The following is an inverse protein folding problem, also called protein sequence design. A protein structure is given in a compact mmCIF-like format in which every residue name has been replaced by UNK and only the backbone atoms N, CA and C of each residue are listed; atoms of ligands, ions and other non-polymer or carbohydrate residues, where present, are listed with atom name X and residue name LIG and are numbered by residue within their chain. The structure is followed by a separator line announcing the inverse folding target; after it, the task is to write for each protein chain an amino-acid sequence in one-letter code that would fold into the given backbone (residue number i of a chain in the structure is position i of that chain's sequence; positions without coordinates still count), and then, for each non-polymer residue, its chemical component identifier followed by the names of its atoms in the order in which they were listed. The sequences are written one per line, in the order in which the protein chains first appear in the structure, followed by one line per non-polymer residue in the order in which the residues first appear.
data_IF_844404315442
#
_entry.id   IF_844404315442
#
_cell.length_a   1.000
_cell.length_b   1.000
_cell.length_c   1.000
_cell.angle_alpha   90.00
_cell.angle_beta   90.00
_cell.angle_gamma   90.00
#
_symmetry.space_group_name_H-M   'P 1'
#
loop_
_entity.id
_entity.type
_entity.pdbx_description
1 polymer ?
#
# COMPACT_ATOMS: atom_id res chain seq x y z
N UNK A 1 16.19 -7.87 12.06
CA UNK A 1 14.80 -8.98 11.98
C UNK A 1 13.83 -7.96 12.04
N UNK A 2 13.47 -8.15 10.60
CA UNK A 2 12.07 -7.86 10.48
C UNK A 2 10.58 -8.64 11.29
N UNK A 3 9.70 -7.33 12.09
CA UNK A 3 8.98 -8.30 12.54
C UNK A 3 7.55 -8.14 11.85
N UNK A 4 6.44 -8.59 12.26
CA UNK A 4 5.29 -8.16 11.54
C UNK A 4 4.49 -6.92 12.40
N UNK A 5 3.88 -6.21 11.85
CA UNK A 5 2.98 -5.20 12.64
C UNK A 5 1.70 -5.91 13.45
N UNK A 6 1.08 -5.02 14.52
CA UNK A 6 0.10 -5.40 15.28
C UNK A 6 -0.80 -5.71 14.43
N UNK A 7 -1.40 -6.97 14.55
CA UNK A 7 -3.02 -7.54 13.75
C UNK A 7 -4.40 -7.34 15.14
N UNK A 8 -5.40 -6.40 15.13
CA UNK A 8 -5.95 -6.23 15.73
C UNK A 8 -7.38 -7.34 15.41
N UNK A 9 -8.35 -8.05 16.02
CA UNK A 9 -9.19 -8.22 15.52
C UNK A 9 -10.40 -7.20 16.19
N UNK A 10 -11.28 -6.78 15.30
CA UNK A 10 -12.33 -5.41 16.05
C UNK A 10 -13.46 -6.03 15.09
N UNK A 11 -14.22 -5.84 16.20
CA UNK A 11 -15.97 -5.86 16.21
C UNK A 11 -16.84 -4.90 15.36
N UNK A 12 -18.11 -4.70 15.13
CA UNK A 12 -18.65 -3.69 14.34
C UNK A 12 -18.98 -2.42 15.23
N UNK A 13 -18.84 -2.10 16.07
CA UNK A 13 -18.43 -1.13 16.81
C UNK A 13 -17.80 -0.16 16.87
N UNK A 14 -16.42 -1.11 16.91
CA UNK A 14 -14.71 -0.32 16.41
C UNK A 14 -14.84 0.20 15.63
N UNK A 15 -15.09 -0.90 14.17
CA UNK A 15 -14.70 -0.40 13.02
C UNK A 15 -15.97 0.60 12.33
N UNK A 16 -17.11 1.25 12.71
CA UNK A 16 -18.19 1.86 12.63
C UNK A 16 -17.40 3.23 13.21
N UNK A 17 -16.62 3.12 14.45
CA UNK A 17 -16.04 4.19 15.17
C UNK A 17 -14.63 3.97 14.84
N UNK A 18 -13.94 4.12 13.55
CA UNK A 18 -12.88 4.05 12.92
C UNK A 18 -12.01 5.12 13.59
N UNK A 19 -12.38 6.09 13.64
CA UNK A 19 -11.57 7.66 14.16
C UNK A 19 -10.91 7.23 15.48
N UNK A 20 -12.11 6.90 16.17
CA UNK A 20 -12.19 6.79 17.58
C UNK A 20 -10.66 5.44 17.63
N UNK A 21 -10.98 4.72 17.51
CA UNK A 21 -10.57 2.67 17.37
C UNK A 21 -8.59 3.25 16.73
N UNK A 22 -8.53 4.49 15.78
CA UNK A 22 -7.28 4.87 15.34
C UNK A 22 -6.64 5.31 16.54
N UNK A 23 -7.43 6.67 17.21
CA UNK A 23 -6.91 7.57 18.21
C UNK A 23 -6.31 6.81 19.86
N UNK A 24 -7.45 5.50 20.00
CA UNK A 24 -6.96 4.68 20.84
C UNK A 24 -5.96 3.75 20.76
N UNK A 25 -5.23 3.85 19.16
CA UNK A 25 -4.40 2.59 18.92
C UNK A 25 -2.78 3.40 18.70
N UNK A 26 -3.03 5.05 18.76
CA UNK A 26 -1.90 5.89 18.07
C UNK A 26 -0.44 5.62 18.60
N UNK A 27 -0.30 5.12 19.62
CA UNK A 27 0.35 4.67 20.16
C UNK A 27 1.81 3.36 19.58
N UNK A 28 0.72 2.41 19.05
CA UNK A 28 0.87 1.16 17.79
C UNK A 28 1.37 1.24 17.12
N UNK A 29 0.33 2.74 15.95
CA UNK A 29 0.59 3.59 14.66
C UNK A 29 2.03 4.04 14.56
N UNK A 30 2.28 4.72 15.66
CA UNK A 30 3.68 6.06 15.86
C UNK A 30 4.96 4.72 15.70
N UNK A 31 4.60 3.79 16.42
CA UNK A 31 5.83 2.69 16.79
C UNK A 31 6.19 1.81 15.50
N UNK A 32 4.97 1.18 15.09
CA UNK A 32 5.04 0.09 13.40
C UNK A 32 4.45 1.20 12.26
N UNK A 33 4.36 2.24 12.53
CA UNK A 33 3.89 2.76 11.30
C UNK A 33 2.49 2.05 10.57
N UNK A 34 2.07 0.94 10.96
CA UNK A 34 0.12 0.06 10.76
C UNK A 34 0.04 -0.29 11.21
N UNK A 35 -0.86 -1.02 11.29
CA UNK A 35 -1.91 -1.93 12.03
C UNK A 35 -2.28 -2.86 11.25
N UNK A 36 -2.61 -3.61 11.12
CA UNK A 36 -3.57 -4.93 10.45
C UNK A 36 -4.95 -5.09 10.95
N UNK A 37 -5.76 -4.80 10.43
CA UNK A 37 -7.37 -5.29 10.82
C UNK A 37 -7.53 -6.93 10.51
N UNK A 38 -8.48 -7.40 11.30
CA UNK A 38 -9.53 -8.74 10.73
C UNK A 38 -10.55 -8.46 10.63
N UNK A 39 -11.50 -8.72 10.40
CA UNK A 39 -13.08 -8.46 10.76
C UNK A 39 -13.30 -9.97 11.68
N UNK A 40 -14.13 -9.64 12.41
CA UNK A 40 -14.51 -11.18 12.86
C UNK A 40 -15.75 -11.62 12.00
N UNK A 41 -16.07 -12.93 11.67
CA UNK A 41 -16.86 -13.95 10.61
C UNK A 41 -18.39 -13.61 10.63
N UNK A 42 -18.89 -12.60 11.34
CA UNK A 42 -20.07 -12.04 11.12
C UNK A 42 -20.52 -10.83 10.31
N UNK A 43 -19.24 -9.98 9.75
CA UNK A 43 -19.54 -9.09 9.12
C UNK A 43 -19.72 -9.06 7.72
N UNK A 44 -20.63 -8.65 6.95
CA UNK A 44 -20.92 -7.84 5.49
C UNK A 44 -20.74 -6.55 5.35
N UNK A 45 -19.63 -6.55 4.70
CA UNK A 45 -19.18 -4.71 4.14
C UNK A 45 -20.57 -4.55 3.51
N UNK A 46 -20.99 -3.17 3.49
CA UNK A 46 -21.70 -2.80 1.94
C UNK A 46 -20.78 -2.05 0.94
N UNK A 47 -20.28 -3.16 0.41
CA UNK A 47 -19.45 -3.15 -0.82
C UNK A 47 -20.48 -3.12 -2.35
N UNK A 48 -19.77 -1.82 -3.54
CA UNK A 48 -20.58 -2.58 -4.56
C UNK A 48 -20.56 -3.69 -5.24
N UNK A 49 -21.45 -3.86 -5.52
CA UNK A 49 -21.84 -5.71 -6.04
C UNK A 49 -20.89 -5.55 -7.55
N UNK A 50 -21.16 -4.51 -8.06
CA UNK A 50 -20.16 -4.30 -9.70
C UNK A 50 -19.62 -2.36 -9.47
N UNK A 51 -18.07 -2.71 -9.50
CA UNK A 51 -17.63 -1.32 -10.19
C UNK A 51 -17.92 -1.70 -11.55
N UNK A 52 -17.70 -0.01 -12.29
CA UNK A 52 -17.76 -0.37 -13.73
C UNK A 52 -16.20 -1.19 -13.53
N UNK A 53 -16.14 -2.09 -14.03
CA UNK A 53 -14.47 -2.65 -14.07
C UNK A 53 -14.25 -1.54 -15.34
N UNK A 54 -13.74 -0.89 -15.54
CA UNK A 54 -13.49 -0.36 -16.85
C UNK A 54 -12.28 -0.86 -17.28
N UNK A 55 -12.09 -1.19 -18.79
CA UNK A 55 -10.94 -1.83 -19.41
C UNK A 55 -9.51 -0.78 -18.85
N UNK A 56 -8.93 -1.26 -17.74
CA UNK A 56 -7.99 -0.39 -17.30
C UNK A 56 -6.34 -1.13 -18.19
N UNK A 57 -5.35 0.06 -18.18
CA UNK A 57 -4.08 -0.63 -19.00
C UNK A 57 -3.21 -0.83 -18.04
N UNK A 58 -2.57 -2.05 -17.82
CA UNK A 58 -1.07 -1.54 -16.44
C UNK A 58 -0.48 -0.35 -16.57
N UNK A 59 -0.25 0.18 -16.04
CA UNK A 59 0.80 1.34 -16.17
C UNK A 59 2.04 0.84 -17.03
N UNK A 60 2.38 1.96 -17.75
CA UNK A 60 3.61 1.94 -19.06
C UNK A 60 5.00 1.92 -17.81
N UNK A 61 5.05 1.41 -16.65
CA UNK A 61 6.04 1.28 -15.82
C UNK A 61 6.78 0.32 -15.80
N UNK A 62 8.05 -0.24 -15.31
CA UNK A 62 9.03 -1.12 -14.79
C UNK A 62 10.06 -0.96 -14.03
N UNK A 63 10.32 -1.69 -12.70
CA UNK A 63 11.39 -1.96 -12.44
C UNK A 63 12.98 -2.39 -12.78
N UNK A 64 13.77 -1.55 -12.50
CA UNK A 64 14.57 -1.46 -13.44
C UNK A 64 16.51 -2.35 -12.47
N UNK A 65 16.80 -3.24 -12.97
CA UNK A 65 17.72 -3.72 -11.89
C UNK A 65 19.10 -2.94 -12.61
N UNK A 66 20.04 -1.80 -11.24
CA UNK A 66 21.51 -1.56 -11.77
C UNK A 66 22.46 -2.15 -11.03
N UNK A 67 23.33 -2.80 -11.71
CA UNK A 67 24.53 -3.05 -11.16
C UNK A 67 25.35 -2.66 -10.17
N UNK A 68 25.43 -1.17 -9.84
CA UNK A 68 26.11 -0.18 -9.54
C UNK A 68 25.24 -0.02 -8.23
N UNK A 69 23.92 -0.31 -8.25
CA UNK A 69 22.96 0.33 -6.95
C UNK A 69 22.82 -0.90 -6.29
N UNK A 70 23.11 -1.48 -5.77
CA UNK A 70 22.68 -3.19 -4.79
C UNK A 70 21.43 -2.59 -4.03
N UNK A 71 19.97 -3.39 -4.45
CA UNK A 71 18.91 -3.83 -3.56
C UNK A 71 18.38 -2.01 -4.19
N UNK A 72 18.50 -1.44 -4.82
CA UNK A 72 17.67 -0.74 -4.76
C UNK A 72 17.13 -0.12 -6.65
N UNK A 73 15.71 -0.42 -6.81
CA UNK A 73 15.25 -0.75 -8.36
C UNK A 73 14.47 0.77 -8.89
N UNK A 74 15.21 1.27 -9.41
CA UNK A 74 13.92 2.31 -9.86
C UNK A 74 13.38 2.13 -11.23
N UNK A 75 12.09 3.26 -11.13
CA UNK A 75 11.17 3.26 -11.66
C UNK A 75 11.53 3.80 -12.84
N UNK A 76 11.12 3.12 -13.90
CA UNK A 76 11.00 3.70 -15.55
C UNK A 76 10.06 3.68 -16.13
N UNK A 77 9.45 4.80 -16.56
CA UNK A 77 8.58 4.40 -17.94
C UNK A 77 8.69 3.88 -19.39
N UNK A 78 8.06 2.88 -19.84
CA UNK A 78 8.46 2.27 -21.04
C UNK A 78 7.47 2.81 -22.27
N UNK A 79 7.80 3.26 -23.46
CA UNK A 79 7.20 4.15 -24.21
C UNK A 79 6.17 2.86 -25.07
N UNK A 80 6.90 1.74 -24.96
CA UNK A 80 5.82 -0.01 -25.41
C UNK A 80 5.79 -0.73 -24.49
N UNK A 81 5.15 -1.93 -24.39
CA UNK A 81 5.30 -2.88 -23.89
C UNK A 81 6.00 -3.50 -25.24
N UNK A 82 7.72 -4.09 -24.67
CA UNK A 82 7.85 -4.72 -26.22
C UNK A 82 7.44 -6.23 -25.59
N UNK A 83 6.47 -6.55 -26.31
CA UNK A 83 6.52 -7.60 -26.17
C UNK A 83 5.78 -8.40 -24.81
N UNK A 84 4.77 -9.05 -24.45
CA UNK A 84 4.71 -10.19 -23.14
C UNK A 84 5.80 -11.21 -22.71
N UNK A 85 6.69 -10.44 -22.33
CA UNK A 85 7.92 -11.31 -21.70
C UNK A 85 7.23 -11.87 -20.31
N UNK A 86 6.91 -12.87 -20.90
CA UNK A 86 5.70 -13.66 -19.04
C UNK A 86 6.25 -14.98 -19.33
N UNK A 87 6.94 -15.39 -19.12
CA UNK A 87 6.50 -16.71 -18.34
C UNK A 87 6.16 -16.24 -16.91
N UNK A 88 4.83 -16.98 -17.03
CA UNK A 88 3.93 -17.27 -15.58
C UNK A 88 5.00 -17.46 -14.79
N UNK A 89 5.92 -16.45 -13.65
CA UNK A 89 6.39 -16.76 -12.58
C UNK A 89 5.14 -16.75 -11.43
N UNK A 90 5.31 -18.03 -10.92
CA UNK A 90 4.97 -18.86 -9.77
C UNK A 90 5.16 -17.78 -8.39
N UNK A 91 4.47 -16.64 -8.43
CA UNK A 91 4.87 -16.08 -6.91
C UNK A 91 3.97 -16.70 -5.64
N UNK A 92 4.00 -17.31 -5.18
CA UNK A 92 3.62 -17.92 -3.72
C UNK A 92 3.89 -17.43 -2.57
N UNK A 93 5.18 -16.82 -2.27
CA UNK A 93 5.59 -15.83 -1.17
C UNK A 93 6.66 -15.23 -1.41
N UNK A 94 6.67 -14.34 -0.45
CA UNK A 94 7.68 -13.35 -0.07
C UNK A 94 9.38 -14.19 -1.01
N UNK A 95 9.51 -15.50 -0.53
CA UNK A 95 11.43 -15.44 -0.77
C UNK A 95 11.32 -15.84 -2.27
N UNK A 96 10.04 -16.17 -3.43
CA UNK A 96 10.13 -16.70 -4.81
C UNK A 96 10.07 -14.89 -5.56
N UNK A 97 9.72 -13.77 -4.59
CA UNK A 97 9.35 -12.25 -5.41
C UNK A 97 10.66 -12.28 -5.38
N UNK A 98 11.22 -12.11 -4.56
CA UNK A 98 12.65 -11.70 -3.78
C UNK A 98 13.75 -12.72 -4.65
N UNK A 99 13.68 -13.72 -4.65
CA UNK A 99 14.67 -14.35 -6.01
C UNK A 99 14.02 -13.65 -7.91
N UNK A 100 12.94 -13.44 -7.93
CA UNK A 100 12.36 -13.36 -9.02
C UNK A 100 13.08 -12.06 -9.09
N UNK A 101 13.27 -10.50 -8.30
CA UNK A 101 14.04 -9.03 -8.39
C UNK A 101 15.19 -9.55 -8.59
N UNK A 102 16.27 -10.55 -7.89
CA UNK A 102 17.27 -10.27 -7.99
C UNK A 102 17.85 -11.02 -9.63
N UNK A 103 17.16 -12.27 -10.31
CA UNK A 103 17.39 -12.96 -11.79
C UNK A 103 17.15 -11.79 -12.46
N UNK A 104 16.03 -11.12 -12.61
CA UNK A 104 15.61 -10.71 -13.74
C UNK A 104 16.33 -9.17 -13.73
N UNK A 105 16.38 -8.73 -14.78
CA UNK A 105 17.44 -7.39 -15.34
C UNK A 105 15.68 -5.98 -15.02
N UNK A 106 14.82 -6.24 -15.72
CA UNK A 106 13.36 -5.42 -15.51
C UNK A 106 11.93 -6.32 -15.01
N UNK A 107 11.45 -5.52 -14.34
CA UNK A 107 10.16 -6.23 -13.78
C UNK A 107 9.02 -5.42 -14.37
N UNK A 108 8.37 -5.38 -14.64
CA UNK A 108 6.87 -4.71 -15.02
C UNK A 108 6.21 -5.06 -13.53
N UNK A 109 5.63 -3.02 -13.09
CA UNK A 109 4.44 -3.78 -12.09
C UNK A 109 3.03 -3.68 -12.24
N UNK A 110 2.78 -4.37 -13.48
CA UNK A 110 1.13 -4.82 -13.56
C UNK A 110 0.46 -4.64 -12.67
N UNK A 111 -0.01 -3.30 -12.43
CA UNK A 111 -0.83 -2.31 -11.62
C UNK A 111 -1.76 -1.48 -12.33
N UNK A 112 -2.90 -1.12 -12.12
CA UNK A 112 -3.47 0.13 -12.30
C UNK A 112 -4.23 1.03 -11.41
N UNK A 113 -4.38 1.84 -11.51
CA UNK A 113 -5.00 3.23 -10.31
C UNK A 113 -6.60 3.78 -10.62
N UNK A 114 -7.37 3.03 -10.42
CA UNK A 114 -8.87 3.94 -11.02
C UNK A 114 -8.64 4.96 -9.37
N UNK A 115 -8.70 5.98 -9.87
CA UNK A 115 -8.74 7.59 -9.27
C UNK A 115 -10.63 7.92 -8.98
N UNK A 116 -10.61 8.57 -7.39
CA UNK A 116 -11.80 9.01 -7.21
C UNK A 116 -13.07 7.68 -7.19
N UNK A 117 -12.24 6.60 -6.72
CA UNK A 117 -13.20 5.31 -7.22
C UNK A 117 -13.08 4.44 -5.62
N UNK A 118 -14.44 3.93 -5.58
CA UNK A 118 -14.38 3.34 -4.31
C UNK A 118 -15.23 1.84 -4.25
N UNK A 119 -14.89 0.70 -3.79
CA UNK A 119 -15.92 -0.47 -3.69
C UNK A 119 -16.83 0.24 -2.62
N UNK A 120 -16.58 0.54 -1.19
CA UNK A 120 -17.33 1.46 -0.07
C UNK A 120 -18.42 1.97 -0.91
N UNK A 121 -19.75 2.06 -0.59
CA UNK A 121 -21.42 2.48 -0.95
C UNK A 121 -21.10 3.70 -0.03
N UNK A 122 -21.63 5.20 -0.68
CA UNK A 122 -21.75 6.39 -0.05
C UNK A 122 -22.81 6.23 1.02
N UNK A 123 -24.15 5.50 0.59
CA UNK A 123 -25.35 5.48 1.35
C UNK A 123 -24.69 4.66 2.85
N UNK A 124 -25.07 5.95 3.87
CA UNK A 124 -24.77 5.42 5.50
C UNK A 124 -26.46 4.62 5.52
N UNK A 125 -25.78 3.75 6.44
CA UNK A 125 -26.73 2.92 6.94
C UNK A 125 -26.57 2.33 8.38
N UNK A 126 -27.29 2.27 9.15
CA UNK A 126 -27.17 2.00 10.42
C UNK A 126 -26.35 0.64 10.99
N UNK A 127 -26.81 -0.29 9.80
CA UNK A 127 -25.81 -1.74 9.70
C UNK A 127 -24.66 -2.19 9.43
N UNK A 128 -24.07 -1.08 8.75
CA UNK A 128 -23.20 -1.01 7.64
C UNK A 128 -22.00 0.31 7.89
N UNK A 129 -20.88 -0.49 7.54
CA UNK A 129 -19.61 0.50 7.41
C UNK A 129 -19.59 1.34 6.58
N UNK A 130 -19.37 2.88 6.36
CA UNK A 130 -18.99 3.68 5.48
C UNK A 130 -17.67 4.45 5.63
N UNK A 131 -16.78 4.27 4.87
CA UNK A 131 -15.52 4.70 5.20
C UNK A 131 -15.90 6.46 4.76
N UNK A 132 -16.82 6.87 4.26
CA UNK A 132 -17.59 8.46 3.87
C UNK A 132 -18.10 9.04 5.36
N UNK A 133 -18.32 8.15 6.47
CA UNK A 133 -18.86 8.82 7.49
C UNK A 133 -17.73 8.64 8.47
N UNK A 134 -16.51 8.37 8.54
CA UNK A 134 -15.27 8.99 8.50
C UNK A 134 -14.48 9.88 8.91
N UNK A 135 -14.94 10.62 7.67
CA UNK A 135 -14.21 12.26 7.16
C UNK A 135 -15.17 13.06 8.33
N UNK A 136 -16.38 13.31 8.35
CA UNK A 136 -16.73 13.91 9.49
C UNK A 136 -16.71 13.57 11.00
N UNK A 137 -16.11 12.51 10.97
CA UNK A 137 -15.63 12.27 12.63
C UNK A 137 -13.86 12.69 12.66
N UNK A 138 -13.30 12.66 11.37
CA UNK A 138 -12.06 13.55 11.37
C UNK A 138 -11.59 14.94 11.57
N UNK A 139 -10.83 15.44 11.46
CA UNK A 139 -10.07 17.07 11.64
C UNK A 139 -10.40 17.34 9.69
N UNK A 140 -10.96 16.33 9.01
CA UNK A 140 -10.66 17.06 7.51
C UNK A 140 -12.02 17.87 7.58
N UNK A 141 -13.10 17.52 8.30
CA UNK A 141 -14.21 18.18 8.42
C UNK A 141 -14.49 19.53 8.81
N UNK A 142 -13.47 20.14 9.35
CA UNK A 142 -12.81 21.59 9.28
C UNK A 142 -12.19 22.38 8.22
N UNK A 143 -11.80 21.80 7.36
CA UNK A 143 -11.03 22.32 6.10
C UNK A 143 -12.36 23.07 5.37
N UNK A 144 -13.62 23.42 5.56
CA UNK A 144 -14.67 24.35 4.39
C UNK A 144 -14.99 23.63 3.28
N UNK A 145 -14.44 23.88 2.70
CA UNK A 145 -14.75 23.46 0.88
C UNK A 145 -13.79 22.71 -0.11
N UNK A 146 -12.29 22.66 0.55
CA UNK A 146 -11.61 21.15 -0.21
C UNK A 146 -11.24 19.88 0.23
N UNK A 147 -12.00 19.41 1.16
CA UNK A 147 -12.36 18.44 1.58
C UNK A 147 -12.55 17.67 0.55
N UNK A 148 -13.42 17.65 0.01
CA UNK A 148 -14.13 16.41 -1.25
C UNK A 148 -12.53 16.46 -1.93
N UNK A 149 -11.65 17.08 -1.59
CA UNK A 149 -9.97 16.87 -2.52
C UNK A 149 -8.85 16.41 -1.71
N UNK A 150 -9.17 16.02 -0.33
CA UNK A 150 -8.34 15.39 0.55
C UNK A 150 -8.75 14.05 1.32
N UNK A 151 -10.26 13.96 1.21
CA UNK A 151 -10.76 12.22 0.59
C UNK A 151 -10.47 11.67 -1.04
N UNK A 152 -9.44 10.67 -1.24
CA UNK A 152 -9.12 10.50 -2.53
C UNK A 152 -9.11 8.93 -1.93
N UNK A 153 -10.89 8.29 -2.32
CA UNK A 153 -10.94 6.69 -2.66
C UNK A 153 -10.00 6.62 -3.99
N UNK A 154 -9.27 5.55 -4.05
CA UNK A 154 -8.99 4.90 -5.42
C UNK A 154 -8.64 3.33 -5.44
N UNK A 155 -9.34 3.04 -6.49
CA UNK A 155 -9.30 1.38 -6.23
C UNK A 155 -7.50 1.16 -7.03
N UNK A 156 -7.48 -0.10 -6.12
CA UNK A 156 -5.77 0.00 -6.96
C UNK A 156 -6.12 -1.53 -7.91
N UNK A 157 -5.96 -2.05 -8.81
CA UNK A 157 -6.34 -2.91 -9.50
C UNK A 157 -4.81 -3.93 -10.17
N UNK A 158 -4.38 -5.32 -10.19
CA UNK A 158 -3.45 -6.01 -10.42
C UNK A 158 -3.76 -6.68 -11.54
N UNK A 159 -3.10 -6.69 -12.45
CA UNK A 159 -3.45 -7.58 -14.29
C UNK A 159 -2.63 -8.44 -14.12
N UNK A 160 -1.27 -8.77 -13.22
CA UNK A 160 -0.97 -9.99 -13.35
C UNK A 160 0.89 -10.41 -12.36
N UNK A 161 0.82 -11.45 -12.21
CA UNK A 161 1.75 -11.51 -10.60
C UNK A 161 3.50 -11.41 -11.74
N UNK A 162 4.05 -11.09 -10.88
CA UNK A 162 3.57 -10.16 -9.61
C UNK A 162 3.58 -8.72 -9.95
N UNK A 163 2.46 -8.30 -9.29
CA UNK A 163 2.11 -6.98 -9.18
C UNK A 163 2.76 -6.16 -7.77
N UNK A 164 3.41 -5.16 -8.79
CA UNK A 164 4.30 -4.62 -8.00
C UNK A 164 4.15 -2.76 -7.39
N UNK A 165 4.31 -2.70 -6.35
CA UNK A 165 3.77 -1.56 -5.87
C UNK A 165 4.96 -0.29 -4.99
N UNK A 166 5.25 0.64 -5.76
CA UNK A 166 7.10 0.93 -5.58
C UNK A 166 6.99 1.85 -3.84
N UNK A 167 8.06 2.47 -3.44
CA UNK A 167 8.18 2.82 -2.94
C UNK A 167 7.18 4.02 -2.62
N UNK A 168 6.77 4.58 -1.57
CA UNK A 168 5.45 5.69 -1.53
C UNK A 168 4.63 6.04 0.34
N UNK A 169 4.20 6.99 -0.53
CA UNK A 169 3.75 7.84 1.24
C UNK A 169 2.39 8.69 0.38
N UNK A 170 1.72 8.32 1.99
CA UNK A 170 0.50 9.25 1.65
C UNK A 170 0.99 10.91 1.28
N UNK A 171 -0.25 10.96 -0.03
CA UNK A 171 -0.43 12.70 -0.16
C UNK A 171 -0.42 13.25 0.92
N UNK A 172 0.44 14.55 1.47
CA UNK A 172 -0.08 15.22 2.59
C UNK A 172 0.09 14.88 4.04
N UNK A 173 0.74 13.60 3.69
CA UNK A 173 0.65 12.45 4.84
C UNK A 173 0.12 12.53 5.72
N UNK A 174 -1.31 12.11 4.89
CA UNK A 174 -2.40 11.48 6.13
C UNK A 174 -2.37 10.22 6.30
N UNK A 175 -3.24 9.92 7.36
CA UNK A 175 -3.80 8.31 7.60
C UNK A 175 -4.34 7.87 6.15
N UNK A 176 -3.95 6.35 5.77
CA UNK A 176 -4.17 5.82 5.02
C UNK A 176 -4.79 4.46 5.26
N UNK A 177 -6.20 4.14 4.93
CA UNK A 177 -7.39 2.77 4.96
C UNK A 177 -7.20 2.36 3.84
N UNK A 178 -6.30 0.95 4.02
CA UNK A 178 -6.20 0.31 2.50
C UNK A 178 -7.30 -1.04 3.12
N UNK A 179 -8.14 -1.17 1.63
CA UNK A 179 -9.21 -2.63 1.83
C UNK A 179 -8.61 -3.90 0.63
N UNK A 180 -8.54 -5.13 1.15
CA UNK A 180 -8.08 -5.81 0.24
C UNK A 180 -9.65 -6.44 -0.22
N UNK A 181 -10.25 -6.27 -1.23
CA UNK A 181 -11.21 -6.75 -1.69
C UNK A 181 -11.20 -8.58 -1.89
N UNK A 182 -10.49 -8.67 -3.26
CA UNK A 182 -10.88 -10.01 -3.79
C UNK A 182 -8.64 -10.08 -4.15
N UNK A 183 -8.93 -11.20 -4.36
CA UNK A 183 -7.34 -11.84 -5.28
C UNK A 183 -6.61 -12.58 -4.19
N UNK A 184 -5.04 -12.86 -4.65
CA UNK A 184 -4.25 -13.25 -3.58
C UNK A 184 -3.24 -12.23 -2.78
N UNK A 185 -2.52 -12.82 -1.70
CA UNK A 185 -2.13 -12.36 -0.75
C UNK A 185 -1.44 -11.08 -1.09
N UNK A 186 -1.67 -9.73 -0.01
CA UNK A 186 -0.93 -8.74 -0.48
C UNK A 186 0.17 -8.73 0.39
N UNK A 187 0.96 -8.27 -0.28
CA UNK A 187 2.74 -8.62 1.35
C UNK A 187 3.25 -6.82 0.95
N UNK A 188 2.96 -6.49 2.24
CA UNK A 188 3.72 -4.80 2.33
C UNK A 188 4.68 -4.72 3.25
N UNK A 189 5.89 -4.13 2.81
CA UNK A 189 6.56 -3.59 3.93
C UNK A 189 6.40 -2.39 4.05
N UNK A 190 6.60 -2.08 5.49
CA UNK A 190 6.18 -0.42 6.26
C UNK A 190 7.38 0.00 7.11
N UNK A 191 7.81 1.39 6.77
CA UNK A 191 8.95 1.95 7.20
C UNK A 191 7.88 3.09 8.29
N UNK A 192 8.14 3.18 9.06
CA UNK A 192 7.50 4.20 9.85
C UNK A 192 8.09 5.30 10.04
N UNK A 193 7.28 6.44 10.36
CA UNK A 193 7.53 8.07 9.72
C UNK A 193 8.90 8.18 10.66
N UNK A 194 8.96 7.58 11.68
CA UNK A 194 10.72 8.27 12.58
C UNK A 194 12.04 7.88 11.97
N UNK A 195 11.58 6.98 10.93
CA UNK A 195 12.35 6.22 10.17
C UNK A 195 13.11 6.96 8.62
N UNK A 196 11.62 8.20 8.27
CA UNK A 196 12.25 9.22 7.12
C UNK A 196 13.64 9.60 7.11
N UNK A 197 13.85 10.34 8.14
CA UNK A 197 14.91 11.28 7.33
C UNK A 197 15.95 10.14 7.26
N UNK A 198 15.86 9.48 8.28
CA UNK A 198 17.57 8.12 7.97
C UNK A 198 17.63 7.63 6.45
N UNK A 199 16.28 7.07 6.32
CA UNK A 199 16.16 6.49 5.31
C UNK A 199 15.99 7.76 3.82
N UNK A 200 15.62 8.98 4.10
CA UNK A 200 15.81 10.14 3.21
C UNK A 200 17.34 10.79 2.76
N UNK A 201 18.30 10.26 3.93
CA UNK A 201 19.63 10.84 4.00
C UNK A 201 20.58 9.35 3.75
N UNK A 202 20.47 8.38 3.08
CA UNK A 202 20.87 7.36 2.94
C UNK A 202 20.81 7.21 1.72
N UNK A 203 18.99 7.67 1.16
CA UNK A 203 19.38 7.91 -0.18
C UNK A 203 19.23 9.31 -1.22
N UNK A 204 19.73 10.40 -0.55
CA UNK A 204 20.26 11.30 -1.09
C UNK A 204 21.89 11.37 -1.50
N UNK A 205 22.32 10.63 -0.64
CA UNK A 205 23.95 9.96 -0.55
C UNK A 205 24.07 9.16 -1.50
N UNK A 206 23.35 8.64 -2.56
CA UNK A 206 23.58 7.38 -3.35
C UNK A 206 22.86 7.89 -4.53
N UNK A 207 21.89 9.15 -4.85
CA UNK A 207 20.97 9.51 -5.83
C UNK A 207 20.56 10.85 -5.47
N UNK A 208 21.22 11.80 -5.94
CA UNK A 208 20.51 13.39 -5.53
C UNK A 208 19.07 13.66 -6.12
N UNK A 209 18.19 12.97 -7.13
CA UNK A 209 16.91 13.23 -7.50
C UNK A 209 16.03 12.57 -7.13
N UNK A 210 15.66 11.33 -6.54
CA UNK A 210 14.88 10.52 -6.08
C UNK A 210 14.04 11.01 -5.10
N UNK A 211 12.53 11.48 -5.23
CA UNK A 211 11.96 11.25 -4.27
C UNK A 211 11.06 10.12 -3.72
N UNK A 212 11.32 10.25 -2.20
CA UNK A 212 10.71 8.72 -2.19
C UNK A 212 9.22 8.66 -2.01
N UNK A 213 8.26 10.11 -2.63
CA UNK A 213 6.96 10.08 -2.17
C UNK A 213 6.46 9.93 -3.43
N UNK A 214 6.97 9.58 -4.46
CA UNK A 214 6.68 9.61 -5.98
C UNK A 214 6.52 8.02 -6.65
N UNK A 215 7.18 6.58 -5.85
CA UNK A 215 6.79 5.77 -6.47
C UNK A 215 8.13 5.76 -7.48
N UNK A 216 9.55 6.56 -6.82
CA UNK A 216 10.24 6.10 -8.30
C UNK A 216 10.98 5.30 -7.98
N UNK A 217 11.38 4.36 -6.73
CA UNK A 217 12.04 3.29 -6.25
C UNK A 217 11.35 2.11 -5.78
N UNK A 218 11.88 1.14 -5.87
CA UNK A 218 11.49 0.04 -4.86
C UNK A 218 12.44 -0.53 -4.33
N UNK A 219 12.67 -0.65 -3.08
CA UNK A 219 13.67 -1.17 -2.04
C UNK A 219 13.75 -2.85 -1.97
N UNK A 220 15.07 -3.01 -2.22
CA UNK A 220 14.84 -4.86 -1.24
C UNK A 220 14.95 -4.71 -0.10
N UNK A 221 14.15 -5.69 1.03
CA UNK A 221 14.34 -5.71 1.74
C UNK A 221 15.40 -5.68 2.84
N UNK A 222 17.04 -6.54 2.03
CA UNK A 222 18.44 -6.23 2.63
C UNK A 222 18.76 -5.06 2.34
N UNK A 223 18.08 -4.11 1.65
CA UNK A 223 18.78 -2.59 1.87
C UNK A 223 18.79 -2.10 3.08
N UNK A 224 16.99 -2.50 3.89
CA UNK A 224 16.80 -1.72 5.27
C UNK A 224 17.77 -2.34 6.35
N UNK A 225 18.19 -3.96 6.14
CA UNK A 225 18.31 -4.68 6.89
C UNK A 225 20.56 -4.13 7.26
N UNK A 226 20.65 -3.71 5.61
CA UNK A 226 22.49 -3.63 6.07
C UNK A 226 22.39 -1.97 6.49
N UNK A 227 21.43 -1.51 6.15
CA UNK A 227 21.26 0.04 7.03
C UNK A 227 21.01 0.09 7.97
N UNK A 228 20.34 -0.55 8.85
CA UNK A 228 19.85 -0.65 10.42
C UNK A 228 18.45 0.43 10.28
N UNK A 229 17.65 0.19 9.13
CA UNK A 229 16.58 1.36 8.76
C UNK A 229 15.37 -0.12 9.33
N UNK A 230 14.55 0.14 10.33
CA UNK A 230 13.36 -0.44 11.10
C UNK A 230 12.39 -0.42 9.94
N UNK A 231 12.29 -2.00 9.83
CA UNK A 231 11.01 -2.15 9.14
C UNK A 231 9.87 -3.24 9.25
N UNK A 232 8.69 -3.21 8.80
CA UNK A 232 7.83 -4.09 9.24
C UNK A 232 6.93 -4.55 8.26
N UNK A 233 6.40 -6.65 8.49
CA UNK A 233 5.82 -6.96 7.37
C UNK A 233 4.28 -6.79 7.88
N UNK A 234 3.86 -6.91 6.42
CA UNK A 234 1.97 -7.47 6.49
C UNK A 234 1.87 -8.19 5.54
N UNK A 235 1.21 -9.60 5.82
CA UNK A 235 0.65 -10.40 4.74
C UNK A 235 -0.86 -9.60 4.56
N UNK A 236 -1.44 -8.88 4.27
CA UNK A 236 -2.80 -8.80 4.10
C UNK A 236 -4.03 -9.80 3.27
N UNK A 237 -4.37 -10.59 3.70
CA UNK A 237 -5.96 -11.58 3.07
C UNK A 237 -6.81 -10.76 2.54
N UNK A 238 -7.53 -11.70 1.75
CA UNK A 238 -9.01 -11.36 1.76
C UNK A 238 -9.91 -10.67 2.85
N UNK A 239 -10.70 -9.35 2.73
CA UNK A 239 -11.37 -9.00 3.58
C UNK A 239 -10.86 -8.46 4.95
N UNK A 240 -9.36 -8.10 4.90
CA UNK A 240 -8.49 -7.58 5.90
C UNK A 240 -8.39 -6.33 5.69
N UNK A 241 -8.22 -5.10 6.36
CA UNK A 241 -7.90 -3.61 6.29
C UNK A 241 -6.70 -3.71 6.90
N UNK A 242 -5.72 -2.93 6.59
CA UNK A 242 -4.50 -2.07 6.62
C UNK A 242 -4.80 -0.47 6.85
N UNK A 243 -4.24 -0.22 8.55
CA UNK A 243 -4.53 1.02 8.57
C UNK A 243 -2.96 1.77 8.56
N UNK A 244 -2.59 2.70 8.06
CA UNK A 244 -1.32 3.29 7.92
C UNK A 244 -1.41 4.68 8.19
N UNK A 245 -0.02 4.77 9.51
CA UNK A 245 0.07 6.04 10.21
C UNK A 245 0.28 7.38 9.59
N UNK A 246 0.28 8.63 9.73
CA UNK A 246 0.72 9.56 9.16
C UNK A 246 1.76 9.34 8.64
N UNK A 247 2.71 9.78 7.39
CA UNK A 247 4.01 9.97 6.82
C UNK A 247 4.86 8.32 6.84
N UNK A 248 3.67 7.17 7.52
CA UNK A 248 4.23 6.22 6.65
C UNK A 248 4.93 5.62 5.69
N UNK A 249 6.26 5.62 5.26
CA UNK A 249 6.18 5.25 3.86
C UNK A 249 6.29 3.41 3.68
N UNK A 250 5.74 3.50 2.42
CA UNK A 250 5.50 1.52 2.14
C UNK A 250 5.40 1.33 1.02
N UNK A 251 6.03 -0.03 0.81
CA UNK A 251 5.79 -0.82 -0.75
C UNK A 251 5.42 -1.91 -0.51
N UNK A 252 5.04 -2.64 -2.05
CA UNK A 252 4.45 -3.66 -1.64
C UNK A 252 4.15 -4.46 -2.91
N UNK A 253 4.13 -5.98 -2.68
CA UNK A 253 3.71 -6.85 -4.07
C UNK A 253 2.33 -7.74 -3.95
N UNK A 254 1.94 -8.00 -4.97
CA UNK A 254 0.95 -9.29 -4.60
C UNK A 254 1.17 -10.65 -4.97
N UNK A 255 0.44 -11.64 -4.65
CA UNK A 255 1.08 -13.36 -4.98
C UNK A 255 -0.07 -13.06 -6.24
N UNK A 256 -0.40 -14.35 -6.79
CA UNK A 256 -0.41 -14.15 -8.35
C UNK A 256 -2.17 -14.01 -8.65
#
# INVERSE_FOLDING_TARGET
MSTYVPTIEINKKQLKNLIYFIGKHEDLLAKYGAIKIKLNENWKLNLKKKVDIFSTNSVNKQLVKIPSKKFIYPVEEINSIEKPFQEKFCIQNENDFLNLLNSSKYQQLNISYIMDESFFLQKTSIDHFSVYHSIYESTLKFFQKDIQKQFHPYIRRTHKSPSIFPLNCAQQFFFTLDYHRQGENHHWYIIPSHQRCILQDLLSKQNQSNCLEHQQIFLHPLFFYENNIQYYRINQQENEFVILSSGTFYQSFTEN
#
